data_IF_737673882378
#
_entry.id   IF_737673882378
#
_cell.length_a   1.000
_cell.length_b   1.000
_cell.length_c   1.000
_cell.angle_alpha   90.00
_cell.angle_beta   90.00
_cell.angle_gamma   90.00
#
_symmetry.space_group_name_H-M   'P 1'
#
loop_
_entity.id
_entity.type
_entity.pdbx_description
1 polymer ?
#
# COMPACT_ATOMS: atom_id res chain seq x y z
N UNK A 1 11.33 -2.34 -4.33
CA UNK A 1 11.60 -1.61 -2.73
C UNK A 1 10.14 -1.31 -2.35
N UNK A 2 9.42 -1.82 -1.47
CA UNK A 2 7.93 -1.63 -1.53
C UNK A 2 7.26 -0.30 -1.37
N UNK A 3 8.29 0.87 -1.16
CA UNK A 3 7.67 1.85 -0.96
C UNK A 3 7.39 2.43 -2.56
N UNK A 4 8.36 2.11 -3.58
CA UNK A 4 8.35 2.45 -4.66
C UNK A 4 6.86 1.96 -5.53
N UNK A 5 6.60 0.76 -5.52
CA UNK A 5 5.25 0.46 -6.03
C UNK A 5 3.94 0.64 -5.12
N UNK A 6 4.07 1.08 -3.98
CA UNK A 6 2.79 1.63 -3.14
C UNK A 6 2.53 2.76 -3.71
N UNK A 7 3.78 3.98 -3.77
CA UNK A 7 3.12 5.05 -4.49
C UNK A 7 2.86 5.02 -5.88
N UNK A 8 3.45 3.66 -6.84
CA UNK A 8 2.81 4.06 -8.25
C UNK A 8 1.59 3.95 -8.14
N UNK A 9 1.26 2.98 -7.17
CA UNK A 9 0.01 2.73 -6.83
C UNK A 9 -0.89 3.34 -6.48
N UNK A 10 -1.17 4.30 -5.25
CA UNK A 10 -1.27 5.60 -4.97
C UNK A 10 -1.44 6.45 -6.28
N UNK A 11 -0.67 6.53 -6.83
CA UNK A 11 -0.84 7.30 -8.46
C UNK A 11 -1.76 7.03 -9.25
N UNK A 12 -1.68 5.76 -9.69
CA UNK A 12 -2.08 5.15 -10.80
C UNK A 12 -3.93 5.17 -9.99
N UNK A 13 -4.36 4.61 -8.69
CA UNK A 13 -5.30 4.27 -8.46
C UNK A 13 -6.35 5.86 -7.90
N UNK A 14 -5.46 7.08 -7.64
CA UNK A 14 -6.14 8.04 -6.93
C UNK A 14 -6.60 7.86 -5.33
N UNK A 15 -5.90 7.06 -4.66
CA UNK A 15 -6.05 6.63 -3.55
C UNK A 15 -5.20 7.57 -2.76
N UNK A 16 -5.87 8.03 -1.05
CA UNK A 16 -4.65 8.93 -0.60
C UNK A 16 -3.94 7.95 0.83
N UNK A 17 -2.79 8.43 0.41
CA UNK A 17 -1.68 7.25 1.59
C UNK A 17 -2.53 6.28 2.69
N UNK A 18 -3.21 7.75 3.23
CA UNK A 18 -3.48 7.48 4.92
C UNK A 18 -5.00 6.12 4.51
N UNK A 19 -5.73 6.74 3.15
CA UNK A 19 -6.84 5.30 2.88
C UNK A 19 -6.18 4.46 2.35
N UNK A 20 -4.96 3.85 1.46
CA UNK A 20 -4.42 2.74 1.76
C UNK A 20 -3.95 2.30 2.83
N UNK A 21 -3.14 2.66 3.47
CA UNK A 21 -2.36 2.11 5.29
C UNK A 21 -3.78 1.52 5.80
N UNK A 22 -4.78 2.65 6.55
CA UNK A 22 -5.91 1.75 6.71
C UNK A 22 -6.76 1.01 6.15
N UNK A 23 -6.57 0.23 4.83
CA UNK A 23 -7.30 -0.31 3.92
C UNK A 23 -6.53 -2.06 4.01
N UNK A 24 -5.65 -1.54 3.17
CA UNK A 24 -4.50 -2.89 3.25
C UNK A 24 -3.80 -3.48 4.79
N UNK A 25 -3.49 -2.51 5.64
CA UNK A 25 -3.34 -3.29 6.94
C UNK A 25 -3.41 -2.92 8.41
N UNK A 26 -4.90 -2.18 8.36
CA UNK A 26 -5.51 -1.27 9.13
C UNK A 26 -4.13 -0.11 9.62
N UNK A 27 -3.79 0.12 9.36
CA UNK A 27 -2.24 1.18 9.62
C UNK A 27 -2.81 2.73 8.80
N UNK A 28 -3.00 3.73 9.16
CA UNK A 28 -3.06 4.71 8.42
C UNK A 28 -1.64 5.57 8.44
N UNK A 29 -0.53 5.58 8.66
CA UNK A 29 1.03 5.78 9.10
C UNK A 29 1.81 4.70 7.94
N UNK A 30 1.24 3.77 7.42
CA UNK A 30 2.13 3.01 7.10
C UNK A 30 2.88 3.66 5.76
N UNK A 31 2.69 4.40 5.01
CA UNK A 31 2.90 5.11 3.94
C UNK A 31 4.05 5.73 4.20
N UNK A 32 3.69 7.01 5.02
CA UNK A 32 4.37 7.67 6.27
C UNK A 32 5.58 7.23 6.72
N UNK A 33 5.06 6.03 7.00
CA UNK A 33 6.75 5.86 7.48
C UNK A 33 7.86 4.65 6.99
N UNK A 34 6.93 4.31 5.73
CA UNK A 34 7.56 3.64 4.45
C UNK A 34 8.46 4.79 4.05
N UNK A 35 8.08 5.92 3.76
CA UNK A 35 8.87 7.29 3.33
C UNK A 35 10.11 7.71 4.12
N UNK A 36 9.91 7.25 5.60
CA UNK A 36 10.68 7.70 6.25
C UNK A 36 11.85 6.78 6.60
N UNK A 37 11.88 6.08 5.70
CA UNK A 37 12.80 4.49 6.28
C UNK A 37 12.35 3.35 7.11
N UNK A 38 10.95 2.69 6.97
CA UNK A 38 10.45 1.74 7.99
C UNK A 38 10.90 0.56 7.04
N UNK A 39 11.61 -0.13 7.61
CA UNK A 39 11.36 -1.61 6.73
C UNK A 39 10.17 -2.12 7.01
N UNK A 40 9.35 -2.79 6.34
CA UNK A 40 8.77 -3.79 6.55
C UNK A 40 8.71 -5.09 6.34
N UNK A 41 8.30 -5.85 7.39
CA UNK A 41 9.04 -7.23 7.46
C UNK A 41 7.87 -7.72 6.64
N UNK A 42 8.54 -9.18 6.96
CA UNK A 42 7.83 -10.08 5.88
C UNK A 42 5.96 -9.72 5.53
N UNK A 43 5.35 -10.07 6.68
CA UNK A 43 4.09 -10.50 7.06
C UNK A 43 3.44 -9.08 6.58
N UNK A 44 3.87 -7.81 6.61
CA UNK A 44 3.58 -6.05 6.30
C UNK A 44 3.57 -6.31 4.52
N UNK A 45 4.75 -6.72 4.56
CA UNK A 45 4.53 -6.71 2.67
C UNK A 45 3.80 -7.85 1.98
N UNK A 46 3.09 -8.56 2.43
CA UNK A 46 2.50 -9.85 1.55
C UNK A 46 1.12 -9.03 1.80
N UNK A 47 0.64 -8.70 3.00
CA UNK A 47 -0.45 -7.97 2.93
C UNK A 47 -0.62 -6.86 2.07
N UNK A 48 0.33 -5.87 2.14
CA UNK A 48 0.27 -4.55 0.92
C UNK A 48 0.20 -5.26 -0.06
N UNK A 49 1.07 -6.62 -0.68
CA UNK A 49 0.84 -6.97 -1.68
C UNK A 49 -0.50 -7.34 -2.41
N UNK A 50 -0.96 -8.29 -1.43
CA UNK A 50 -2.28 -8.65 -1.57
C UNK A 50 -3.16 -7.70 -1.66
N UNK A 51 -3.20 -6.94 -1.22
CA UNK A 51 -3.97 -6.03 -0.95
C UNK A 51 -3.99 -5.16 -2.50
N UNK A 52 -2.88 -4.79 -2.99
CA UNK A 52 -2.37 -3.85 -4.74
C UNK A 52 -3.32 -5.19 -5.34
N UNK A 53 -3.00 -6.52 -5.33
CA UNK A 53 -3.42 -7.30 -6.08
C UNK A 53 -5.09 -7.81 -6.29
N UNK A 54 -5.63 -7.62 -5.45
CA UNK A 54 -6.92 -7.74 -5.24
C UNK A 54 -7.80 -6.37 -5.59
N UNK A 55 -7.05 -5.07 -5.52
CA UNK A 55 -7.80 -4.03 -5.46
C UNK A 55 -7.70 -3.72 -7.12
N UNK A 56 -6.34 -4.01 -8.20
CA UNK A 56 -6.63 -4.20 -9.41
C UNK A 56 -7.75 -5.17 -9.94
N UNK A 57 -8.14 -6.00 -9.28
CA UNK A 57 -9.26 -7.37 -9.67
C UNK A 57 -10.69 -6.22 -9.58
N UNK A 58 -10.66 -5.39 -8.80
CA UNK A 58 -12.20 -4.64 -8.26
C UNK A 58 -12.09 -3.27 -9.51
N UNK A 59 -11.03 -2.73 -9.43
CA UNK A 59 -11.22 -1.43 -10.27
C UNK A 59 -11.06 -2.07 -11.91
N UNK A 60 -10.64 -3.46 -12.08
CA UNK A 60 -10.91 -3.60 -13.52
C UNK A 60 -11.92 -4.44 -14.11
N UNK A 61 -13.11 -4.31 -13.84
CA UNK A 61 -14.54 -4.37 -13.81
C UNK A 61 -15.17 -3.22 -14.13
#
# INVERSE_FOLDING_TARGET
>A
MLLRAVEKFLRENGIPATRFGRESVRDPRLVFDLRRGREPGARMRRRVEHFMNTYRRSVGQ
#
